data_IF_619799547413
#
_entry.id   IF_619799547413
#
_cell.length_a   1.000
_cell.length_b   1.000
_cell.length_c   1.000
_cell.angle_alpha   90.00
_cell.angle_beta   90.00
_cell.angle_gamma   90.00
#
_symmetry.space_group_name_H-M   'P 1'
#
loop_
_entity.id
_entity.type
_entity.pdbx_description
1 polymer ?
#
# COMPACT_ATOMS: atom_id res chain seq x y z
N UNK A 1 -0.54 15.55 1.94
CA UNK A 1 0.20 14.71 1.25
C UNK A 1 0.22 14.94 -0.29
N UNK A 2 0.69 15.04 -1.19
CA UNK A 2 0.79 15.72 -2.54
C UNK A 2 0.94 14.17 -3.27
N UNK A 3 -0.01 13.43 -4.36
CA UNK A 3 0.87 12.08 -5.36
C UNK A 3 0.94 12.80 -6.75
N UNK A 4 2.39 13.27 -7.39
CA UNK A 4 2.10 13.18 -8.70
C UNK A 4 2.23 11.99 -9.44
N UNK A 5 1.41 11.93 -10.19
CA UNK A 5 0.98 10.61 -10.54
C UNK A 5 0.91 10.67 -11.74
N UNK A 6 1.32 9.51 -12.50
CA UNK A 6 1.11 9.25 -13.89
C UNK A 6 -0.28 9.30 -14.20
N UNK A 7 -1.02 9.34 -15.20
CA UNK A 7 -1.92 9.52 -15.82
C UNK A 7 -2.60 7.89 -15.74
N UNK A 8 -3.86 7.30 -16.06
CA UNK A 8 -4.42 6.26 -15.93
C UNK A 8 -5.33 5.87 -17.12
N UNK A 9 -5.78 4.51 -17.15
CA UNK A 9 -6.73 4.36 -18.31
C UNK A 9 -7.84 5.16 -18.04
N UNK A 10 -8.38 5.88 -16.75
CA UNK A 10 -9.68 6.66 -16.48
C UNK A 10 -9.33 7.74 -17.42
N UNK A 11 -8.76 8.65 -17.26
CA UNK A 11 -7.83 9.91 -18.55
C UNK A 11 -8.47 9.99 -19.65
N UNK A 12 -8.48 10.96 -20.23
CA UNK A 12 -8.55 11.23 -22.06
C UNK A 12 -7.35 11.56 -22.71
N UNK A 13 -7.21 11.18 -24.12
CA UNK A 13 -6.41 11.21 -24.68
C UNK A 13 -6.60 12.57 -25.50
N UNK A 14 -7.92 13.20 -25.51
CA UNK A 14 -8.24 14.36 -26.25
C UNK A 14 -9.04 14.77 -24.99
N UNK A 15 -9.33 16.29 -24.81
CA UNK A 15 -10.62 17.05 -24.10
C UNK A 15 -11.82 15.93 -24.82
N UNK A 16 -12.43 15.52 -23.59
CA UNK A 16 -13.61 14.95 -23.84
C UNK A 16 -14.45 15.02 -22.14
N UNK A 17 -15.67 14.48 -22.21
CA UNK A 17 -16.35 14.10 -21.10
C UNK A 17 -15.97 13.64 -19.98
N UNK A 18 -16.12 14.04 -18.76
CA UNK A 18 -15.94 13.68 -17.66
C UNK A 18 -16.75 13.93 -16.28
N UNK A 19 -17.84 13.32 -16.21
CA UNK A 19 -19.09 14.17 -15.59
C UNK A 19 -18.77 14.28 -14.22
N UNK A 20 -18.18 12.62 -13.57
CA UNK A 20 -17.44 13.21 -12.17
C UNK A 20 -16.21 13.77 -11.90
N UNK A 21 -15.19 14.46 -13.08
CA UNK A 21 -14.41 14.68 -12.52
C UNK A 21 -13.93 15.62 -13.97
N UNK A 22 -14.56 16.59 -13.81
CA UNK A 22 -14.05 17.67 -15.12
C UNK A 22 -12.80 18.03 -15.41
N UNK A 23 -11.86 17.91 -14.68
CA UNK A 23 -10.50 18.24 -14.74
C UNK A 23 -9.51 16.82 -15.57
N UNK A 24 -9.91 15.72 -14.67
CA UNK A 24 -10.03 14.08 -15.77
C UNK A 24 -10.29 14.12 -16.50
N UNK A 25 -11.19 14.58 -17.54
CA UNK A 25 -11.49 14.97 -19.09
C UNK A 25 -10.84 15.72 -19.64
N UNK A 26 -9.91 16.29 -19.53
CA UNK A 26 -8.68 17.36 -20.30
C UNK A 26 -7.58 16.03 -20.49
N UNK A 27 -6.96 16.54 -21.66
CA UNK A 27 -5.92 15.67 -22.65
C UNK A 27 -4.95 15.66 -21.22
N UNK A 28 -4.72 14.00 -21.06
CA UNK A 28 -3.48 13.42 -19.89
C UNK A 28 -2.56 13.91 -20.42
N UNK A 29 -1.72 13.28 -21.26
CA UNK A 29 -0.25 13.67 -22.03
C UNK A 29 -0.16 14.93 -22.11
N UNK A 30 -0.65 16.02 -22.17
CA UNK A 30 -0.40 17.54 -22.13
C UNK A 30 -0.86 18.17 -20.63
N UNK A 31 -1.49 18.25 -19.55
CA UNK A 31 -1.52 18.67 -18.97
C UNK A 31 -0.83 18.23 -17.38
N UNK A 32 -0.98 19.05 -16.66
CA UNK A 32 -0.85 18.79 -14.82
C UNK A 32 -2.13 18.78 -14.51
N UNK A 33 -2.79 17.68 -14.47
CA UNK A 33 -4.43 17.66 -13.81
C UNK A 33 -4.30 17.62 -12.37
N UNK A 34 -4.96 18.53 -11.30
CA UNK A 34 -5.39 18.12 -10.04
C UNK A 34 -6.60 17.57 -9.78
N UNK A 35 -6.42 16.82 -8.84
CA UNK A 35 -7.78 15.76 -8.77
C UNK A 35 -7.61 15.32 -6.95
N UNK A 36 -8.49 15.56 -6.49
CA UNK A 36 -8.89 14.97 -4.86
C UNK A 36 -8.38 13.47 -4.80
N UNK A 37 -7.81 12.68 -3.56
CA UNK A 37 -7.85 11.76 -3.73
C UNK A 37 -8.47 11.07 -2.00
N UNK A 38 -9.00 9.77 -1.98
CA UNK A 38 -9.08 9.05 -0.66
C UNK A 38 -7.76 9.02 0.03
N UNK A 39 -6.71 8.96 -0.89
CA UNK A 39 -5.62 7.67 0.17
C UNK A 39 -4.97 8.45 0.94
N UNK A 40 -4.90 9.49 1.35
CA UNK A 40 -4.20 10.20 2.52
C UNK A 40 -5.40 9.61 3.70
N UNK A 41 -6.54 9.77 3.68
CA UNK A 41 -7.30 9.69 4.84
C UNK A 41 -7.63 8.01 4.91
N UNK A 42 -7.18 7.12 3.63
CA UNK A 42 -7.80 5.87 3.85
C UNK A 42 -6.51 5.13 4.82
N UNK A 43 -4.99 5.99 5.19
CA UNK A 43 -3.98 6.00 5.76
C UNK A 43 -4.45 5.32 6.85
N UNK A 44 -5.43 6.86 7.75
CA UNK A 44 -6.24 6.44 8.79
C UNK A 44 -7.18 5.46 9.25
N UNK A 45 -7.61 4.86 8.00
CA UNK A 45 -7.92 3.33 8.54
C UNK A 45 -7.04 1.68 9.07
N UNK A 46 -6.18 1.99 8.15
CA UNK A 46 -5.21 1.24 7.93
C UNK A 46 -4.03 1.66 9.11
N UNK A 47 -3.85 2.74 9.85
CA UNK A 47 -3.02 3.05 10.85
C UNK A 47 -4.25 4.00 11.77
N UNK A 48 -4.92 2.94 12.43
CA UNK A 48 -5.39 4.17 13.23
C UNK A 48 -5.38 5.63 14.05
N UNK A 49 -4.03 5.21 14.75
CA UNK A 49 -3.66 6.69 15.40
C UNK A 49 -3.11 7.56 14.06
N UNK A 50 -3.66 7.44 13.16
CA UNK A 50 -3.14 8.53 11.98
C UNK A 50 -4.58 9.14 11.86
N UNK A 51 -5.57 8.82 12.12
CA UNK A 51 -7.14 9.20 11.88
C UNK A 51 -6.72 9.98 11.83
N UNK A 52 -7.30 11.03 10.94
CA UNK A 52 -7.74 12.64 11.10
C UNK A 52 -6.63 13.33 11.05
N UNK A 53 -4.95 12.81 10.77
CA UNK A 53 -3.80 13.46 10.94
C UNK A 53 -3.67 13.79 9.47
N UNK A 54 -4.19 12.94 8.89
CA UNK A 54 -3.30 12.74 7.01
C UNK A 54 -4.38 13.22 6.04
N UNK A 55 -4.77 14.18 5.19
CA UNK A 55 -5.49 14.12 3.89
C UNK A 55 -3.97 14.20 2.45
N UNK A 56 -4.96 15.24 1.39
CA UNK A 56 -3.97 14.73 0.49
C UNK A 56 -4.68 14.96 -0.82
N UNK A 57 -3.35 15.24 -1.81
CA UNK A 57 -4.55 15.55 -3.71
C UNK A 57 -3.21 15.22 -4.48
N UNK A 58 -3.67 14.74 -5.65
CA UNK A 58 -3.13 14.57 -6.62
C UNK A 58 -2.58 15.16 -7.49
N UNK A 59 -1.79 15.54 -7.98
CA UNK A 59 -1.73 15.68 -9.30
C UNK A 59 -1.38 14.89 -10.72
N UNK A 60 -2.11 14.83 -11.62
CA UNK A 60 -2.16 13.64 -12.88
C UNK A 60 -0.99 14.61 -13.11
N UNK A 61 -0.29 14.07 -14.14
CA UNK A 61 1.29 14.57 -14.99
C UNK A 61 1.14 13.21 -16.14
N UNK A 62 2.04 13.92 -17.27
CA UNK A 62 2.07 13.39 -18.33
C UNK A 62 3.44 12.32 -18.40
N UNK A 63 3.50 11.65 -17.42
CA UNK A 63 4.09 10.22 -17.55
C UNK A 63 3.19 8.87 -17.58
N UNK A 64 3.20 8.03 -18.17
CA UNK A 64 2.33 6.94 -18.37
C UNK A 64 2.70 5.82 -17.50
N UNK A 65 3.72 5.82 -16.39
CA UNK A 65 3.87 4.70 -15.68
C UNK A 65 4.73 5.52 -14.05
N UNK A 66 4.60 5.08 -13.14
CA UNK A 66 5.68 5.21 -12.07
C UNK A 66 4.65 6.88 -11.41
N UNK A 67 4.80 6.86 -10.26
CA UNK A 67 4.44 7.88 -9.30
C UNK A 67 5.11 7.94 -8.06
N UNK A 68 5.12 9.42 -7.30
CA UNK A 68 5.39 9.77 -6.22
C UNK A 68 4.91 10.66 -5.04
N UNK A 69 4.76 10.50 -4.21
CA UNK A 69 4.45 11.27 -3.06
C UNK A 69 5.36 11.71 -1.98
N UNK A 70 4.82 13.13 -2.22
CA UNK A 70 4.83 14.33 -1.59
C UNK A 70 4.46 14.00 0.02
N UNK A 71 5.28 13.70 0.69
CA UNK A 71 4.73 13.83 2.36
C UNK A 71 5.52 14.74 3.05
N UNK A 72 4.43 16.22 2.95
CA UNK A 72 4.59 16.82 3.97
C UNK A 72 4.22 16.70 5.61
N UNK A 73 4.74 16.88 6.46
CA UNK A 73 4.03 16.84 8.12
C UNK A 73 5.30 16.96 8.91
N UNK A 74 4.45 17.07 10.18
CA UNK A 74 4.77 17.81 11.51
C UNK A 74 4.80 16.18 12.77
N UNK A 75 6.06 16.11 13.08
CA UNK A 75 6.09 14.93 13.55
C UNK A 75 6.49 15.41 15.08
N UNK A 76 6.14 14.81 16.05
CA UNK A 76 5.62 15.11 17.51
C UNK A 76 7.53 14.92 17.96
N UNK A 77 8.15 14.38 18.10
CA UNK A 77 9.77 13.78 18.49
C UNK A 77 10.26 14.62 17.48
N UNK A 78 11.43 15.92 17.60
CA UNK A 78 12.00 16.41 16.72
C UNK A 78 13.32 15.39 16.37
N UNK A 79 13.54 15.73 14.97
CA UNK A 79 14.46 14.97 14.77
C UNK A 79 15.48 15.37 13.05
N UNK A 80 16.70 15.32 13.68
CA UNK A 80 17.19 16.03 12.33
C UNK A 80 16.94 15.12 10.99
N UNK A 81 17.11 15.14 9.46
CA UNK A 81 17.00 14.04 8.33
C UNK A 81 18.17 13.13 8.32
N UNK A 82 19.07 13.11 8.85
CA UNK A 82 19.65 11.84 8.66
C UNK A 82 19.44 10.90 9.83
N UNK A 83 18.82 11.35 10.71
CA UNK A 83 18.42 10.32 11.85
C UNK A 83 16.56 9.44 11.06
N UNK A 84 16.24 10.68 10.83
CA UNK A 84 15.08 9.97 9.38
C UNK A 84 15.40 8.96 8.82
N UNK A 85 16.24 9.38 7.93
CA UNK A 85 16.96 8.64 6.67
C UNK A 85 17.26 7.30 7.46
N UNK A 86 18.13 7.23 8.47
CA UNK A 86 18.59 5.91 9.13
C UNK A 86 17.12 5.24 9.68
N UNK A 87 16.38 5.73 10.38
CA UNK A 87 14.73 5.16 10.96
C UNK A 87 14.89 4.10 9.63
N UNK A 88 13.68 5.43 8.38
CA UNK A 88 13.72 4.60 7.32
C UNK A 88 14.51 3.41 6.33
N UNK A 89 15.45 3.26 6.12
CA UNK A 89 16.79 2.25 5.72
C UNK A 89 16.56 1.57 6.64
N UNK A 90 16.66 1.17 8.07
CA UNK A 90 16.77 0.07 9.25
C UNK A 90 14.99 -0.73 8.41
N UNK A 91 14.11 0.15 8.64
CA UNK A 91 12.47 -0.51 8.84
C UNK A 91 12.50 -0.83 7.51
N UNK A 92 13.31 -0.58 5.85
CA UNK A 92 13.35 -1.17 4.31
C UNK A 92 14.31 -2.56 5.11
N UNK A 93 15.26 -1.52 5.47
CA UNK A 93 15.88 -3.48 5.52
C UNK A 93 15.56 -4.50 6.90
N UNK A 94 15.01 -4.27 7.69
CA UNK A 94 14.43 -4.90 8.61
C UNK A 94 12.86 -5.47 8.04
N UNK A 95 11.81 -5.03 9.14
CA UNK A 95 10.27 -5.26 9.29
C UNK A 95 9.49 -4.78 7.98
N UNK A 96 10.10 -4.02 7.17
CA UNK A 96 9.26 -3.78 5.77
C UNK A 96 9.98 -4.06 4.38
N UNK A 97 11.44 -4.89 4.72
CA UNK A 97 11.91 -5.64 3.42
C UNK A 97 11.05 -6.25 2.26
N UNK A 98 11.35 -5.80 1.31
CA UNK A 98 10.13 -6.09 0.13
C UNK A 98 8.99 -5.41 0.40
N UNK A 99 8.90 -4.34 1.12
CA UNK A 99 7.27 -3.70 1.05
C UNK A 99 7.86 -2.11 0.71
N UNK A 100 9.19 -1.53 1.66
CA UNK A 100 9.35 -0.23 1.37
C UNK A 100 10.83 -0.35 0.92
N UNK A 101 11.39 -0.21 0.28
CA UNK A 101 12.56 0.00 -0.38
C UNK A 101 13.29 1.71 0.00
N UNK A 102 14.65 1.82 -0.20
CA UNK A 102 15.20 2.92 0.14
C UNK A 102 16.55 3.38 -0.83
N UNK A 103 16.24 4.39 -1.27
CA UNK A 103 17.66 4.80 -2.43
C UNK A 103 18.35 6.01 -2.05
N UNK A 104 19.75 6.24 -2.14
CA UNK A 104 20.48 7.52 -2.09
C UNK A 104 21.21 8.25 -3.75
N UNK A 105 20.68 6.85 -4.50
CA UNK A 105 20.74 7.28 -5.83
C UNK A 105 19.69 8.45 -7.08
N UNK A 106 20.60 9.30 -7.63
CA UNK A 106 20.50 10.12 -8.38
C UNK A 106 18.97 9.69 -8.90
N UNK A 107 17.86 8.94 -8.81
CA UNK A 107 17.13 8.62 -9.46
C UNK A 107 16.13 9.39 -10.21
N UNK A 108 15.40 8.96 -11.65
CA UNK A 108 13.99 9.58 -11.57
C UNK A 108 12.94 8.16 -12.10
N UNK A 109 12.03 9.21 -12.44
CA UNK A 109 10.60 8.08 -12.48
C UNK A 109 10.58 6.69 -13.37
N UNK A 110 11.36 6.53 -14.24
CA UNK A 110 11.51 5.99 -15.24
C UNK A 110 12.34 4.29 -14.85
N UNK A 111 13.22 4.76 -13.89
CA UNK A 111 13.94 4.15 -13.66
C UNK A 111 13.71 2.96 -12.19
N UNK A 112 11.88 3.32 -11.84
CA UNK A 112 11.84 2.22 -10.79
C UNK A 112 10.49 1.83 -12.04
N UNK A 113 10.00 1.41 -12.99
CA UNK A 113 9.38 0.68 -13.57
C UNK A 113 9.49 -0.44 -13.48
N UNK A 114 8.86 -1.37 -12.85
CA UNK A 114 8.78 -2.83 -12.31
C UNK A 114 9.61 -3.13 -11.29
N UNK A 115 9.20 -2.11 -10.60
CA UNK A 115 10.04 -2.02 -9.34
C UNK A 115 9.08 -3.18 -7.75
N UNK A 116 9.42 -4.08 -7.58
CA UNK A 116 8.29 -4.93 -6.57
C UNK A 116 8.47 -4.05 -5.07
N UNK A 117 8.52 -2.91 -4.64
CA UNK A 117 7.92 -2.49 -3.47
C UNK A 117 7.01 -1.61 -3.69
N UNK A 118 6.35 -1.57 -2.29
CA UNK A 118 4.90 -0.57 -2.42
C UNK A 118 5.76 0.82 -2.22
N UNK A 119 6.72 1.27 -2.18
CA UNK A 119 7.16 2.54 -1.50
C UNK A 119 8.72 2.46 -1.56
N UNK A 120 9.49 3.38 -2.06
CA UNK A 120 10.91 3.48 -2.36
C UNK A 120 11.21 4.93 -2.18
N UNK A 121 11.85 4.95 -0.88
CA UNK A 121 12.11 6.40 0.24
C UNK A 121 13.25 6.96 -0.77
N UNK A 122 13.15 8.43 -1.16
CA UNK A 122 14.45 8.96 -1.96
C UNK A 122 14.89 9.51 -0.52
N UNK A 123 16.21 9.31 -0.48
CA UNK A 123 16.79 9.76 0.46
C UNK A 123 17.33 11.09 0.39
N UNK A 124 17.21 11.68 -0.71
CA UNK A 124 17.99 12.67 -1.63
C UNK A 124 17.35 14.03 -1.94
N UNK A 125 15.91 13.43 -2.19
CA UNK A 125 14.89 14.43 -2.40
C UNK A 125 13.59 15.24 -1.76
N UNK A 126 14.11 14.61 -0.55
CA UNK A 126 13.21 15.31 0.82
C UNK A 126 14.22 16.32 1.39
N UNK A 127 13.27 17.01 2.25
CA UNK A 127 13.63 18.36 3.02
C UNK A 127 13.30 18.29 4.60
N UNK A 128 13.80 18.79 5.77
CA UNK A 128 13.65 19.30 6.62
C UNK A 128 13.59 20.80 6.51
N UNK A 129 12.64 21.72 7.02
CA UNK A 129 12.37 23.05 7.74
C UNK A 129 12.78 23.04 8.49
N UNK A 130 12.84 22.23 9.75
CA UNK A 130 13.09 22.09 11.04
C UNK A 130 13.19 21.02 11.81
N UNK A 131 13.32 20.82 13.18
CA UNK A 131 13.48 19.69 13.87
C UNK A 131 12.00 18.51 13.23
N UNK A 132 10.84 19.49 13.84
CA UNK A 132 9.62 19.47 13.61
C UNK A 132 8.71 18.89 12.40
N UNK A 133 9.43 19.70 11.35
CA UNK A 133 8.73 20.06 10.15
C UNK A 133 9.32 19.45 9.19
N UNK A 134 9.13 18.26 7.87
CA UNK A 134 9.86 17.62 7.17
C UNK A 134 9.06 17.31 6.07
N UNK A 135 9.85 17.21 4.69
CA UNK A 135 8.90 16.87 3.96
C UNK A 135 9.65 15.57 3.36
N UNK A 136 9.50 14.35 3.44
CA UNK A 136 9.72 12.99 2.78
C UNK A 136 8.83 12.63 1.19
N UNK A 137 9.53 12.31 0.24
CA UNK A 137 9.90 11.77 -1.09
C UNK A 137 10.04 10.19 -1.08
N UNK A 138 8.63 9.24 -1.61
CA UNK A 138 8.46 8.38 -2.46
C UNK A 138 8.12 7.64 -3.30
N UNK A 139 8.93 6.87 -3.85
CA UNK A 139 8.23 6.60 -4.83
C UNK A 139 7.19 5.54 -5.35
N UNK A 140 6.63 4.39 -6.38
CA UNK A 140 6.41 3.60 -6.65
C UNK A 140 5.56 3.57 -7.84
N UNK A 141 6.49 2.05 -8.33
CA UNK A 141 5.68 1.84 -9.61
C UNK A 141 4.08 1.64 -9.15
N UNK A 142 3.31 2.56 -9.71
CA UNK A 142 1.76 2.53 -9.53
C UNK A 142 0.32 1.31 -9.89
N UNK A 143 1.56 0.53 -11.11
CA UNK A 143 0.77 -0.69 -11.87
C UNK A 143 1.74 -1.97 -11.17
N UNK A 144 2.99 -2.26 -10.91
CA UNK A 144 3.89 -3.20 -10.86
C UNK A 144 3.74 -3.67 -9.22
N UNK A 145 4.06 -2.40 -8.17
CA UNK A 145 4.75 -2.47 -7.10
C UNK A 145 2.75 -2.97 -6.16
N UNK A 146 1.47 -1.89 -6.48
CA UNK A 146 0.35 -2.57 -6.14
C UNK A 146 0.25 -3.98 -6.57
N UNK A 147 0.31 -4.26 -8.00
CA UNK A 147 -0.11 -5.82 -8.92
C UNK A 147 0.82 -6.87 -7.27
N UNK A 148 1.72 -6.52 -7.34
CA UNK A 148 2.43 -7.50 -6.46
C UNK A 148 2.57 -8.19 -5.06
N UNK A 149 1.30 -6.33 -4.41
CA UNK A 149 0.75 -6.98 -3.24
C UNK A 149 -0.68 -7.28 -3.37
N UNK A 150 -1.38 -7.26 -3.91
CA UNK A 150 -2.70 -7.76 -4.71
C UNK A 150 -2.23 -9.17 -4.47
N UNK A 151 -1.20 -9.82 -5.15
CA UNK A 151 -0.62 -11.21 -4.88
C UNK A 151 0.05 -11.81 -3.51
N UNK A 152 1.29 -11.15 -2.84
CA UNK A 152 1.23 -10.90 -1.35
C UNK A 152 -0.13 -11.11 -0.26
N UNK A 153 -1.23 -10.33 -0.96
CA UNK A 153 -2.26 -10.14 0.07
C UNK A 153 -3.00 -11.53 0.14
N UNK A 154 -3.36 -12.14 -1.54
CA UNK A 154 -3.67 -13.21 -1.46
C UNK A 154 -3.17 -14.63 -0.71
N UNK A 155 -1.87 -14.59 -1.15
CA UNK A 155 -1.36 -16.09 -0.39
C UNK A 155 -1.23 -15.66 1.05
N UNK A 156 -1.10 -14.62 1.56
CA UNK A 156 -1.44 -14.51 2.97
C UNK A 156 -2.76 -15.09 3.63
N UNK A 157 -3.95 -14.67 3.15
CA UNK A 157 -5.48 -14.81 3.10
C UNK A 157 -5.43 -16.68 2.97
N UNK A 158 -4.40 -17.19 1.94
CA UNK A 158 -4.92 -18.75 1.67
C UNK A 158 -3.72 -19.21 2.82
N UNK A 159 -2.80 -19.08 3.14
CA UNK A 159 -2.29 -19.64 4.70
C UNK A 159 -2.96 -19.38 5.84
N UNK A 160 -3.41 -18.20 6.07
CA UNK A 160 -4.68 -18.10 7.15
C UNK A 160 -5.79 -18.63 6.85
N UNK A 161 -6.27 -18.58 6.44
CA UNK A 161 -7.45 -20.07 5.79
C UNK A 161 -6.92 -21.01 6.23
N UNK A 162 -6.01 -22.07 5.68
CA UNK A 162 -5.88 -23.00 5.34
C UNK A 162 -5.29 -23.37 7.17
N UNK A 163 -4.75 -22.65 7.66
CA UNK A 163 -4.47 -22.84 9.29
C UNK A 163 -5.86 -23.14 10.09
N UNK A 164 -6.95 -21.94 9.49
CA UNK A 164 -7.84 -22.43 10.47
C UNK A 164 -8.32 -23.31 10.63
N UNK A 165 -8.51 -24.12 8.75
CA UNK A 165 -9.40 -25.24 8.62
C UNK A 165 -8.28 -26.39 9.40
N UNK A 166 -7.04 -26.52 9.37
CA UNK A 166 -6.29 -27.43 9.83
C UNK A 166 -6.40 -27.43 11.59
N UNK A 167 -6.79 -26.34 12.00
CA UNK A 167 -6.61 -26.00 13.67
C UNK A 167 -8.08 -26.62 13.84
N UNK A 168 -9.37 -26.89 13.10
CA UNK A 168 -10.59 -27.22 13.09
C UNK A 168 -10.37 -28.56 13.26
N UNK A 169 -9.60 -29.45 12.09
CA UNK A 169 -9.55 -30.20 11.63
C UNK A 169 -9.03 -31.23 13.15
N UNK A 170 -7.62 -30.46 13.65
CA UNK A 170 -7.24 -31.34 14.63
C UNK A 170 -8.25 -31.25 15.98
N UNK A 171 -9.22 -30.41 16.39
CA UNK A 171 -10.28 -29.88 17.04
C UNK A 171 -11.21 -31.01 17.13
N UNK A 172 -11.40 -31.55 16.03
CA UNK A 172 -12.75 -32.79 15.94
C UNK A 172 -11.65 -34.25 15.96
N UNK A 173 -10.50 -34.52 15.53
CA UNK A 173 -9.67 -35.77 15.75
C UNK A 173 -9.84 -35.96 17.22
N UNK A 174 -9.05 -34.31 18.52
CA UNK A 174 -8.83 -34.86 19.43
C UNK A 174 -10.33 -34.49 20.50
N UNK A 175 -11.40 -34.57 19.54
CA UNK A 175 -12.59 -34.81 20.50
C UNK A 175 -13.13 -36.62 20.17
N UNK A 176 -13.99 -37.50 20.98
CA UNK A 176 -14.48 -38.30 20.50
C UNK A 176 -15.29 -38.58 19.45
N UNK A 177 -14.84 -37.76 18.89
CA UNK A 177 -16.10 -37.51 17.21
C UNK A 177 -15.25 -38.33 16.15
N UNK A 178 -15.84 -39.83 16.01
CA UNK A 178 -15.90 -40.48 14.69
C UNK A 178 -16.21 -39.86 13.18
N UNK A 179 -15.59 -39.37 12.33
CA UNK A 179 -15.90 -38.74 10.93
C UNK A 179 -16.41 -39.99 9.88
N UNK A 180 -17.57 -40.08 9.32
CA UNK A 180 -17.49 -40.46 7.64
C UNK A 180 -17.19 -39.28 7.22
N UNK A 181 -16.48 -39.35 6.06
CA UNK A 181 -15.90 -38.74 4.72
C UNK A 181 -16.80 -38.38 3.88
N UNK A 182 -17.98 -38.69 3.84
CA UNK A 182 -19.61 -38.84 2.12
C UNK A 182 -20.37 -37.54 2.46
N UNK A 183 -20.73 -36.94 3.59
CA UNK A 183 -21.49 -36.16 3.26
C UNK A 183 -22.25 -34.88 4.28
N UNK A 184 -20.81 -34.71 5.03
CA UNK A 184 -21.10 -32.96 5.47
C UNK A 184 -22.16 -32.92 6.43
N UNK A 185 -22.45 -34.50 6.79
CA UNK A 185 -23.85 -34.35 7.64
C UNK A 185 -23.46 -34.65 9.14
N UNK A 186 -23.46 -34.23 10.19
CA UNK A 186 -23.34 -34.75 11.62
C UNK A 186 -23.80 -35.35 12.15
N UNK A 187 -23.91 -37.01 12.70
CA UNK A 187 -24.40 -37.92 13.19
C UNK A 187 -23.76 -38.27 14.65
N UNK A 188 -24.30 -38.19 16.03
CA UNK A 188 -23.66 -38.28 17.29
C UNK A 188 -24.40 -39.47 17.65
N UNK A 189 -23.17 -40.94 17.65
CA UNK A 189 -23.72 -41.72 18.12
C UNK A 189 -22.65 -41.97 19.59
N UNK A 190 -23.42 -41.80 20.55
CA UNK A 190 -23.27 -42.17 21.92
C UNK A 190 -23.07 -44.02 21.94
N UNK A 191 -21.74 -44.53 22.13
CA UNK A 191 -21.59 -45.30 22.31
C UNK A 191 -21.57 -45.74 23.94
N UNK A 192 -22.95 -46.10 24.54
CA UNK A 192 -22.96 -46.62 25.72
C UNK A 192 -22.32 -48.29 26.31
N UNK A 193 -20.84 -48.34 27.14
CA UNK A 193 -20.25 -49.26 27.38
C UNK A 193 -21.24 -49.75 28.27
N UNK A 194 -22.02 -50.96 28.00
CA UNK A 194 -22.08 -52.16 28.72
C UNK A 194 -22.22 -53.49 28.19
#
# INVERSE_FOLDING_TARGET
MTTIHSYTATQKTVDGPSAKDWRGGRTAAQNIIPSSTGAAKAVGKVIPELNGKLTGMSMRVPTANVSVVDLTCRIEKGATYDEIKAVVKKAAEGPLKGILGYTEDDVVSTDLNGDNHSSIFDAKAGISLNKNFVKLVSWYDNEWGYSRRVLDLLHYISKIDNKQILERQALILNSDAIISLKTNTYYRVTMNAL
#
